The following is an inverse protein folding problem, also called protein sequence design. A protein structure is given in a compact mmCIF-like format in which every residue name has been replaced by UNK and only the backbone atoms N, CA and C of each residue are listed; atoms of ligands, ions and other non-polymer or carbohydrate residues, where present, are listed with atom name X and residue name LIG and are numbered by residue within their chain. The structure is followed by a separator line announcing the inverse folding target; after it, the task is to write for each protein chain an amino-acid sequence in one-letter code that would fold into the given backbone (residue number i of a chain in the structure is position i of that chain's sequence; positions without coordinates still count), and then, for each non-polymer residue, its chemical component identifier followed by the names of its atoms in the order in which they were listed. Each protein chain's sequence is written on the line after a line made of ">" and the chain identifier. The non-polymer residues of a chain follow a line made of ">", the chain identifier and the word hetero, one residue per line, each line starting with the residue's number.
data_IF_378217889114
#
_entry.id   IF_378217889114
#
_cell.length_a   1.000
_cell.length_b   1.000
_cell.length_c   1.000
_cell.angle_alpha   90.00
_cell.angle_beta   90.00
_cell.angle_gamma   90.00
#
_symmetry.space_group_name_H-M   'P 1'
#
loop_
_entity.id
_entity.type
_entity.pdbx_description
1 polymer ?
#
# COMPACT_ATOMS: atom_id res chain seq x y z
N UNK A 1 8.56 21.60 11.04
CA UNK A 1 9.11 21.23 9.69
C UNK A 1 8.04 20.42 9.01
N UNK A 2 7.44 20.01 9.51
CA UNK A 2 5.89 18.48 9.18
C UNK A 2 5.39 19.35 8.24
N UNK A 3 4.97 20.75 8.71
CA UNK A 3 3.63 21.54 8.83
C UNK A 3 4.56 23.09 7.52
N UNK A 4 5.62 23.13 7.47
CA UNK A 4 6.07 23.99 6.71
C UNK A 4 6.34 23.20 5.27
N UNK A 5 6.65 21.68 4.70
CA UNK A 5 6.91 21.20 3.83
C UNK A 5 5.27 20.75 3.31
N UNK A 6 4.35 20.54 3.96
CA UNK A 6 3.13 20.75 3.81
C UNK A 6 3.01 21.57 3.04
N UNK A 7 2.71 23.16 3.20
CA UNK A 7 2.09 24.24 3.19
C UNK A 7 3.28 24.62 1.72
N UNK A 8 4.43 24.23 1.79
CA UNK A 8 5.49 24.26 0.58
C UNK A 8 4.85 23.70 -0.52
N UNK A 9 3.90 22.62 -0.58
CA UNK A 9 4.10 21.53 -1.66
C UNK A 9 2.65 21.57 -2.32
N UNK A 10 1.74 22.60 -1.09
CA UNK A 10 0.51 22.81 -1.54
C UNK A 10 0.80 24.02 -2.22
N UNK A 11 1.12 25.25 -1.79
CA UNK A 11 1.77 26.42 -2.59
C UNK A 11 2.33 25.70 -3.83
N UNK A 12 3.16 24.86 -4.19
CA UNK A 12 4.05 24.63 -5.29
C UNK A 12 2.49 24.06 -6.21
N UNK A 13 1.86 23.20 -5.80
CA UNK A 13 1.03 22.57 -6.54
C UNK A 13 -0.47 24.13 -7.01
N UNK A 14 -0.30 25.04 -5.75
CA UNK A 14 -1.46 25.73 -6.67
C UNK A 14 -0.79 27.14 -7.58
N UNK A 15 0.42 27.39 -7.73
CA UNK A 15 1.17 28.01 -8.49
C UNK A 15 1.78 27.22 -9.53
N UNK A 16 1.63 26.15 -9.82
CA UNK A 16 1.09 24.91 -10.68
C UNK A 16 -0.08 25.53 -11.80
N UNK A 17 -1.07 24.96 -11.00
CA UNK A 17 -2.58 25.83 -10.80
C UNK A 17 -2.53 26.71 -12.10
N UNK A 18 -1.63 27.72 -11.78
CA UNK A 18 -2.12 29.19 -12.29
C UNK A 18 -1.73 29.21 -13.10
N UNK A 19 -0.45 28.13 -13.22
CA UNK A 19 0.93 29.06 -14.60
C UNK A 19 0.90 28.05 -15.78
N UNK A 20 0.28 26.98 -15.45
CA UNK A 20 0.03 25.52 -16.58
C UNK A 20 -1.26 25.29 -16.51
N UNK A 21 -2.66 26.11 -16.41
CA UNK A 21 -4.05 25.80 -16.35
C UNK A 21 -4.30 24.79 -16.74
N UNK A 22 -4.17 24.65 -18.34
CA UNK A 22 -4.75 23.76 -19.38
C UNK A 22 -3.86 22.12 -19.01
N UNK A 23 -2.58 22.34 -18.90
CA UNK A 23 -1.86 21.28 -18.68
C UNK A 23 -2.32 20.35 -16.96
N UNK A 24 -2.38 21.06 -16.42
CA UNK A 24 -2.93 20.93 -14.79
C UNK A 24 -4.72 20.04 -15.01
N UNK A 25 -5.27 20.92 -15.92
CA UNK A 25 -6.18 20.68 -16.34
C UNK A 25 -6.85 19.13 -17.02
N UNK A 26 -5.84 19.06 -17.87
CA UNK A 26 -5.46 17.81 -18.37
C UNK A 26 -4.73 16.68 -17.83
N UNK A 27 -3.82 16.78 -17.27
CA UNK A 27 -3.71 16.10 -15.95
C UNK A 27 -4.35 15.48 -14.72
N UNK A 28 -5.37 16.30 -14.29
CA UNK A 28 -6.28 15.79 -13.61
C UNK A 28 -7.55 15.34 -14.30
N UNK A 29 -8.19 15.17 -15.52
CA UNK A 29 -9.04 14.71 -15.97
C UNK A 29 -8.01 13.12 -16.23
N UNK A 30 -7.12 12.93 -16.65
CA UNK A 30 -6.28 11.81 -16.47
C UNK A 30 -6.11 11.00 -15.48
N UNK A 31 -5.92 11.90 -14.16
CA UNK A 31 -6.21 11.01 -12.91
C UNK A 31 -7.35 10.22 -12.81
N UNK A 32 -8.51 11.43 -13.17
CA UNK A 32 -10.13 11.22 -12.77
C UNK A 32 -10.32 10.01 -13.55
N UNK A 33 -9.44 10.15 -14.59
CA UNK A 33 -9.93 8.96 -15.55
C UNK A 33 -10.08 7.71 -15.09
N UNK A 34 -8.61 7.40 -14.75
CA UNK A 34 -7.84 6.33 -14.06
C UNK A 34 -8.38 5.94 -12.91
N UNK A 35 -8.57 7.21 -12.30
CA UNK A 35 -9.31 6.45 -10.60
C UNK A 35 -10.82 5.98 -11.06
N UNK A 36 -11.42 6.65 -12.02
CA UNK A 36 -12.81 6.12 -12.42
C UNK A 36 -13.15 5.09 -13.28
N UNK A 37 -12.10 4.61 -14.27
CA UNK A 37 -12.52 3.50 -15.47
C UNK A 37 -11.29 2.38 -14.73
N UNK A 38 -10.77 2.90 -13.93
CA UNK A 38 -9.51 1.45 -13.45
C UNK A 38 -9.80 1.22 -12.13
N UNK A 39 -9.32 2.11 -11.16
CA UNK A 39 -9.42 2.19 -9.44
C UNK A 39 -10.44 1.86 -9.01
N UNK A 40 -11.60 2.23 -9.11
CA UNK A 40 -12.91 2.57 -8.71
C UNK A 40 -13.56 1.09 -8.55
N UNK A 41 -13.74 0.45 -10.22
CA UNK A 41 -14.33 -0.66 -10.32
C UNK A 41 -13.74 -1.88 -9.98
N UNK A 42 -12.35 -1.50 -10.16
CA UNK A 42 -11.48 -3.24 -9.70
C UNK A 42 -10.85 -3.11 -7.92
N UNK A 43 -11.24 -2.32 -7.28
CA UNK A 43 -10.96 -2.02 -5.74
C UNK A 43 -12.24 -1.96 -4.86
N UNK A 44 -13.57 -1.13 -5.64
CA UNK A 44 -14.32 -0.88 -4.19
C UNK A 44 -15.11 -2.03 -4.05
N UNK A 45 -15.29 -3.07 -5.26
CA UNK A 45 -15.80 -4.64 -4.61
C UNK A 45 -14.89 -5.00 -3.24
N UNK A 46 -14.11 -4.92 -3.43
CA UNK A 46 -13.00 -5.68 -2.47
C UNK A 46 -13.25 -4.88 -1.04
N UNK A 47 -12.83 -3.71 -1.32
CA UNK A 47 -12.88 -2.76 -0.15
C UNK A 47 -14.36 -3.07 0.54
N UNK A 48 -15.39 -3.39 0.32
CA UNK A 48 -16.60 -3.50 0.84
C UNK A 48 -17.09 -4.83 1.58
N UNK A 49 -16.44 -5.66 0.60
CA UNK A 49 -16.39 -7.26 0.98
C UNK A 49 -15.42 -7.61 2.02
N UNK A 50 -13.79 -6.72 2.27
CA UNK A 50 -13.10 -6.73 3.24
C UNK A 50 -13.79 -5.93 4.31
N UNK A 51 -14.88 -4.98 4.32
CA UNK A 51 -15.01 -4.14 4.97
C UNK A 51 -15.80 -5.03 5.96
N UNK A 52 -17.34 -6.03 4.72
CA UNK A 52 -17.78 -7.12 5.56
C UNK A 52 -17.36 -8.33 6.43
N UNK A 53 -16.29 -8.60 5.57
CA UNK A 53 -15.42 -10.09 6.48
C UNK A 53 -14.76 -9.60 8.07
N UNK A 54 -14.55 -7.74 7.44
CA UNK A 54 -13.99 -7.34 9.18
C UNK A 54 -15.11 -7.12 10.47
N UNK A 55 -16.41 -6.85 9.79
CA UNK A 55 -17.05 -6.70 10.82
C UNK A 55 -18.06 -8.00 11.02
N UNK A 56 -18.18 -9.07 10.18
CA UNK A 56 -18.27 -10.06 10.37
C UNK A 56 -17.44 -11.09 11.73
N UNK A 57 -16.11 -10.65 11.66
CA UNK A 57 -15.30 -11.24 12.50
C UNK A 57 -14.97 -12.87 11.86
N UNK A 58 -15.40 -12.82 10.50
CA UNK A 58 -14.63 -13.93 9.51
C UNK A 58 -12.67 -14.02 9.86
N UNK A 59 -12.62 -12.96 9.04
CA UNK A 59 -11.68 -11.86 8.80
C UNK A 59 -10.76 -13.10 10.05
N UNK A 60 -10.91 -12.42 11.54
CA UNK A 60 -10.25 -13.16 12.78
C UNK A 60 -9.93 -14.44 12.75
N UNK A 61 -11.37 -15.46 12.49
CA UNK A 61 -11.45 -16.90 12.45
C UNK A 61 -10.54 -17.30 11.14
N UNK A 62 -10.77 -17.22 9.88
CA UNK A 62 -9.55 -17.32 9.29
C UNK A 62 -7.86 -17.42 9.69
N UNK A 63 -7.43 -16.40 9.92
CA UNK A 63 -6.42 -16.02 10.56
C UNK A 63 -5.99 -16.37 11.85
N UNK A 64 -6.90 -17.26 12.68
CA UNK A 64 -6.60 -18.02 13.74
C UNK A 64 -5.87 -19.39 13.15
N UNK A 65 -6.53 -19.87 12.14
CA UNK A 65 -5.73 -21.20 11.69
C UNK A 65 -4.78 -20.87 11.20
N UNK A 66 -3.87 -19.93 10.34
CA UNK A 66 -2.39 -20.21 10.07
C UNK A 66 -1.54 -18.65 10.67
N UNK A 67 -2.18 -18.88 12.11
CA UNK A 67 -1.35 -18.06 12.97
C UNK A 67 -0.47 -18.96 13.11
N UNK A 68 -0.25 -20.11 13.87
CA UNK A 68 0.97 -21.04 14.00
C UNK A 68 2.52 -20.64 13.33
N UNK A 69 2.18 -20.95 11.85
CA UNK A 69 3.18 -20.54 10.37
C UNK A 69 3.69 -19.10 11.00
N UNK A 70 2.61 -18.20 10.66
CA UNK A 70 2.80 -16.72 10.67
C UNK A 70 4.00 -16.54 12.19
N UNK A 71 3.37 -17.48 13.43
CA UNK A 71 4.24 -16.87 14.60
C UNK A 71 5.95 -17.32 14.76
N UNK A 72 5.67 -18.49 14.06
CA UNK A 72 6.94 -19.03 13.93
C UNK A 72 7.62 -18.31 12.88
N UNK A 73 7.60 -17.80 11.40
CA UNK A 73 8.74 -17.40 10.53
C UNK A 73 8.60 -15.51 10.64
N UNK A 74 7.30 -14.94 11.48
CA UNK A 74 7.48 -13.37 11.29
C UNK A 74 7.21 -13.07 13.07
N UNK A 75 7.07 -13.85 13.79
CA UNK A 75 6.98 -13.71 15.26
C UNK A 75 5.95 -12.11 15.58
N UNK A 76 4.83 -12.50 14.85
CA UNK A 76 3.69 -11.99 14.75
C UNK A 76 2.76 -12.02 15.71
N UNK A 77 1.55 -11.59 16.43
CA UNK A 77 0.39 -12.01 17.63
C UNK A 77 -0.56 -12.36 16.78
N UNK A 78 -1.39 -13.11 17.55
CA UNK A 78 -2.94 -13.54 16.28
C UNK A 78 -2.86 -11.82 15.63
N UNK A 79 -3.58 -10.45 16.77
CA UNK A 79 -3.93 -9.38 15.77
C UNK A 79 -3.35 -8.78 14.92
N UNK A 80 -1.45 -8.95 14.69
CA UNK A 80 -0.66 -8.49 13.99
C UNK A 80 -0.80 -9.13 12.85
N UNK A 81 -0.69 -10.83 12.59
CA UNK A 81 -1.31 -11.49 11.85
C UNK A 81 -2.63 -11.00 10.65
N UNK A 82 -3.19 -11.07 11.21
CA UNK A 82 -4.60 -9.93 11.16
C UNK A 82 -4.52 -9.09 10.12
N UNK A 83 -3.52 -8.27 10.87
CA UNK A 83 -3.35 -6.83 10.16
C UNK A 83 -2.56 -6.88 8.68
N UNK A 84 -1.79 -7.63 8.92
CA UNK A 84 -1.13 -8.38 7.48
C UNK A 84 -1.91 -9.22 6.31
N UNK A 85 -2.80 -10.41 7.09
CA UNK A 85 -3.54 -11.11 6.15
C UNK A 85 -4.55 -9.98 5.28
N UNK A 86 -5.40 -8.56 5.69
CA UNK A 86 -5.78 -7.99 5.09
C UNK A 86 -5.13 -6.98 4.72
N UNK A 87 -3.86 -6.84 5.13
CA UNK A 87 -3.00 -5.58 4.09
C UNK A 87 -2.75 -6.25 2.63
N UNK A 88 -2.29 -7.47 2.99
CA UNK A 88 -2.26 -8.38 1.38
C UNK A 88 -3.34 -8.47 0.70
N UNK A 89 -4.49 -8.65 1.48
CA UNK A 89 -5.93 -8.94 0.22
C UNK A 89 -6.65 -6.89 0.24
N UNK A 90 -6.48 -6.21 0.70
CA UNK A 90 -6.89 -5.15 0.44
C UNK A 90 -5.64 -3.86 -0.01
N UNK A 91 -4.83 -4.20 0.23
CA UNK A 91 -3.64 -3.86 -0.03
C UNK A 91 -3.29 -2.23 0.91
N UNK A 92 -2.54 -1.47 -0.50
CA UNK A 92 -2.84 0.09 0.77
C UNK A 92 -3.93 1.02 0.36
N UNK A 93 -4.20 2.00 1.02
CA UNK A 93 -3.38 2.09 2.47
C UNK A 93 -4.06 1.20 3.76
N UNK A 94 -4.35 0.11 3.47
CA UNK A 94 -6.00 -0.43 4.12
C UNK A 94 -4.62 -1.53 4.94
N UNK A 95 -3.60 -1.91 4.62
CA UNK A 95 -2.98 -2.65 5.96
C UNK A 95 -1.95 -2.16 6.68
N UNK A 96 -1.70 -0.41 6.72
CA UNK A 96 -1.21 0.59 7.32
C UNK A 96 -2.64 0.87 8.53
N UNK A 97 -3.48 1.22 7.82
CA UNK A 97 -4.38 1.63 8.25
C UNK A 97 -5.53 0.50 9.81
N UNK A 98 -5.49 -0.60 9.15
CA UNK A 98 -5.67 -1.71 10.56
C UNK A 98 -4.66 -1.62 11.08
N UNK A 99 -3.35 -1.57 10.94
CA UNK A 99 -1.73 -1.96 12.03
C UNK A 99 -1.98 -0.46 13.09
N UNK A 100 -2.78 0.50 12.52
CA UNK A 100 -2.84 1.32 13.47
C UNK A 100 -4.07 1.56 13.84
N UNK A 101 -5.23 1.02 14.16
CA UNK A 101 -6.37 0.48 14.30
C UNK A 101 -6.10 -0.41 15.78
N UNK A 102 -5.07 -1.59 15.46
CA UNK A 102 -4.51 -2.86 16.40
C UNK A 102 -3.84 -1.94 17.43
N UNK A 103 -3.17 -1.09 17.10
CA UNK A 103 -2.62 -0.14 18.03
C UNK A 103 -3.02 0.53 19.01
N UNK A 104 -3.92 1.78 18.04
CA UNK A 104 -4.89 2.30 19.38
C UNK A 104 -5.28 1.56 19.78
N UNK A 105 -5.65 0.27 19.81
CA UNK A 105 -7.27 -0.52 20.58
C UNK A 105 -5.92 -1.28 21.44
N UNK A 106 -4.75 -1.25 21.72
CA UNK A 106 -3.63 -1.85 22.42
C UNK A 106 -3.82 -3.25 22.16
N UNK A 107 -4.00 -3.82 21.14
CA UNK A 107 -4.28 -5.05 21.32
C UNK A 107 -2.52 -5.57 19.78
N UNK A 108 -1.97 -4.90 20.04
CA UNK A 108 -0.87 -5.04 19.53
C UNK A 108 0.13 -3.66 20.20
N UNK A 109 1.76 -3.94 20.45
CA UNK A 109 2.31 -2.99 21.12
C UNK A 109 3.15 -2.16 20.00
N UNK A 110 3.92 -1.34 20.07
CA UNK A 110 4.77 -0.38 18.90
C UNK A 110 5.30 -0.38 18.67
N UNK A 111 6.52 -1.62 18.72
CA UNK A 111 6.77 -1.96 18.27
C UNK A 111 6.85 -3.03 17.36
N UNK A 112 5.51 -3.50 17.36
CA UNK A 112 4.95 -4.93 16.27
C UNK A 112 4.34 -4.04 15.65
N UNK A 113 4.13 -2.97 15.48
CA UNK A 113 3.25 -1.82 14.95
C UNK A 113 4.04 -1.40 13.54
N UNK A 114 5.06 -1.10 14.06
CA UNK A 114 6.07 -0.40 13.81
C UNK A 114 6.83 -1.44 12.75
N UNK A 115 6.95 -2.36 12.74
CA UNK A 115 7.74 -3.50 11.86
C UNK A 115 6.44 -4.42 11.14
N UNK A 116 5.13 -4.19 11.22
CA UNK A 116 4.11 -4.26 10.79
C UNK A 116 4.25 -3.53 9.33
N UNK A 117 3.79 -2.29 9.74
CA UNK A 117 4.49 -0.82 8.80
C UNK A 117 5.10 -1.14 7.61
N UNK A 118 6.50 -1.92 8.14
CA UNK A 118 7.76 -2.35 6.96
C UNK A 118 7.14 -3.42 6.08
N UNK A 119 5.89 -3.78 5.87
CA UNK A 119 5.63 -5.09 4.88
C UNK A 119 3.84 -5.27 4.78
N UNK A 120 3.35 -5.17 5.62
CA UNK A 120 1.83 -5.36 5.66
C UNK A 120 0.81 -4.19 4.89
N UNK A 121 1.62 -3.19 3.77
CA UNK A 121 1.03 -2.74 2.96
C UNK A 121 1.92 -2.92 1.99
N UNK A 122 1.27 -3.74 0.82
CA UNK A 122 1.72 -4.26 -0.47
C UNK A 122 0.62 -4.17 -1.59
N UNK A 123 1.35 -4.02 -2.50
CA UNK A 123 -0.47 -3.95 -3.65
C UNK A 123 -1.73 -4.74 -3.55
N UNK A 124 -2.80 -4.81 -3.42
CA UNK A 124 -3.46 -5.81 -3.60
C UNK A 124 -3.57 -6.78 -4.92
N UNK A 125 -4.20 -8.13 -4.73
CA UNK A 125 -4.20 -8.84 -5.71
C UNK A 125 -5.27 -8.10 -6.80
N UNK A 126 -6.29 -7.70 -6.46
CA UNK A 126 -6.94 -6.83 -7.56
C UNK A 126 -5.92 -5.75 -8.27
N UNK A 127 -5.50 -5.29 -7.84
CA UNK A 127 -4.78 -4.26 -8.23
C UNK A 127 -3.76 -4.71 -9.43
N UNK A 128 -2.88 -5.80 -8.44
CA UNK A 128 -1.83 -7.09 -10.06
C UNK A 128 -2.35 -7.19 -10.86
N UNK A 129 -3.30 -7.91 -10.99
CA UNK A 129 -4.18 -8.32 -12.19
C UNK A 129 -4.93 -7.47 -12.89
N UNK A 130 -5.44 -6.48 -12.31
CA UNK A 130 -6.35 -5.83 -13.71
C UNK A 130 -5.47 -4.68 -13.88
N UNK A 131 -4.68 -4.01 -13.13
CA UNK A 131 -3.83 -2.85 -13.42
C UNK A 131 -2.38 -3.45 -14.23
N UNK A 132 -1.68 -4.16 -13.48
CA UNK A 132 -0.47 -4.71 -13.75
C UNK A 132 -0.08 -5.29 -15.06
N UNK A 133 -0.84 -6.80 -14.51
CA UNK A 133 -0.92 -7.71 -15.77
C UNK A 133 -1.87 -7.60 -16.95
N UNK A 134 -3.39 -6.79 -16.64
CA UNK A 134 -4.48 -6.67 -17.72
C UNK A 134 -4.46 -5.36 -18.52
N UNK A 135 -3.74 -4.42 -17.75
CA UNK A 135 -3.41 -3.45 -18.16
C UNK A 135 -1.98 -2.76 -18.99
N UNK A 136 -0.89 -2.56 -17.73
CA UNK A 136 0.01 -2.24 -18.20
C UNK A 136 0.43 -3.70 -19.34
N UNK A 137 0.46 -4.97 -19.14
CA UNK A 137 1.44 -5.76 -20.51
C UNK A 137 0.02 -6.39 -20.60
N UNK A 138 -0.83 -5.86 -21.08
CA UNK A 138 -2.00 -6.28 -22.02
C UNK A 138 -2.34 -7.90 -21.81
N UNK A 139 -2.10 -8.64 -20.83
CA UNK A 139 -2.32 -9.87 -20.52
C UNK A 139 -0.92 -11.06 -20.68
N UNK A 140 -0.05 -10.28 -20.82
CA UNK A 140 1.12 -11.45 -21.95
C UNK A 140 2.14 -11.56 -20.80
N UNK A 141 2.03 -10.78 -19.48
CA UNK A 141 2.92 -11.30 -18.72
C UNK A 141 2.61 -12.63 -17.77
N UNK A 142 3.08 -13.81 -17.28
CA UNK A 142 2.23 -14.40 -16.48
C UNK A 142 1.78 -13.87 -14.86
N UNK A 143 1.11 -14.42 -14.54
CA UNK A 143 0.70 -13.57 -13.62
C UNK A 143 0.83 -14.36 -11.98
N UNK A 144 1.26 -15.59 -12.13
CA UNK A 144 2.41 -16.39 -11.03
C UNK A 144 3.44 -15.73 -10.62
N UNK A 145 4.14 -15.17 -12.00
CA UNK A 145 5.91 -14.48 -11.63
C UNK A 145 5.07 -13.38 -11.32
N UNK A 146 4.02 -12.15 -11.21
CA UNK A 146 4.14 -11.14 -10.74
C UNK A 146 3.65 -10.97 -9.40
N UNK A 147 2.92 -12.74 -9.09
CA UNK A 147 2.68 -12.58 -7.80
C UNK A 147 3.98 -13.35 -6.86
N UNK A 148 4.61 -13.97 -7.01
CA UNK A 148 5.51 -15.06 -6.80
C UNK A 148 7.04 -13.40 -6.22
N UNK A 149 7.54 -12.73 -7.53
CA UNK A 149 8.20 -11.42 -6.97
C UNK A 149 7.44 -10.46 -6.13
N UNK A 150 6.01 -9.92 -6.79
CA UNK A 150 6.24 -9.00 -5.30
C UNK A 150 6.10 -9.41 -4.00
N UNK A 151 5.10 -10.34 -3.67
CA UNK A 151 4.93 -10.99 -2.73
C UNK A 151 5.51 -11.97 -1.90
N UNK A 152 7.08 -12.64 -3.07
CA UNK A 152 8.20 -12.39 -2.16
C UNK A 152 8.93 -11.95 -1.81
N UNK A 153 9.47 -10.50 -2.49
CA UNK A 153 9.55 -9.25 -1.89
C UNK A 153 9.48 -9.12 -0.64
N UNK A 154 7.99 -8.82 -0.51
CA UNK A 154 7.17 -8.69 1.11
C UNK A 154 7.41 -9.56 1.98
N UNK A 155 7.60 -10.70 1.74
CA UNK A 155 7.81 -11.27 2.94
C UNK A 155 9.23 -11.58 3.43
N UNK A 156 9.91 -11.48 1.88
CA UNK A 156 11.83 -11.27 2.35
C UNK A 156 12.08 -10.03 2.86
N UNK A 157 11.08 -9.24 2.78
CA UNK A 157 11.59 -7.67 3.71
C UNK A 157 10.91 -7.83 5.40
N UNK A 158 9.66 -8.64 5.11
CA UNK A 158 9.27 -9.39 6.72
C UNK A 158 10.23 -10.01 7.20
N UNK A 159 10.65 -10.71 6.98
CA UNK A 159 11.94 -11.61 7.12
C UNK A 159 12.89 -10.84 7.83
N UNK A 160 13.38 -9.85 6.92
CA UNK A 160 14.79 -9.19 7.35
C UNK A 160 15.00 -8.12 8.72
N UNK A 161 13.65 -7.50 8.66
CA UNK A 161 12.92 -6.51 9.45
C UNK A 161 12.81 -7.52 10.81
N UNK A 162 11.75 -8.45 10.61
CA UNK A 162 11.86 -9.36 11.67
C UNK A 162 13.41 -9.34 12.71
N UNK A 163 14.35 -9.82 11.68
CA UNK A 163 16.15 -9.72 12.50
C UNK A 163 16.18 -8.23 13.31
N UNK A 164 15.89 -7.60 12.13
CA UNK A 164 16.28 -5.94 13.24
C UNK A 164 15.53 -5.64 14.73
N UNK A 165 14.20 -6.03 14.20
CA UNK A 165 13.30 -5.71 15.26
C UNK A 165 13.58 -6.76 16.39
N UNK A 166 14.08 -8.15 16.36
CA UNK A 166 14.11 -8.75 17.08
C UNK A 166 15.54 -8.55 17.87
N UNK A 167 16.97 -7.81 17.29
CA UNK A 167 17.50 -7.03 18.16
C UNK A 167 17.09 -6.06 19.31
N UNK A 168 16.17 -5.42 18.96
CA UNK A 168 15.36 -4.55 19.79
C UNK A 168 14.60 -4.92 20.91
N UNK A 169 14.07 -6.30 20.93
CA UNK A 169 13.82 -7.06 21.94
C UNK A 169 14.10 -6.90 23.40
N UNK A 170 15.44 -6.62 23.23
CA UNK A 170 16.04 -6.70 24.74
C UNK A 170 15.36 -6.29 25.96
N UNK A 171 14.82 -5.29 25.96
CA UNK A 171 14.06 -4.33 27.11
C UNK A 171 12.43 -4.90 26.68
N UNK A 172 12.20 -5.45 27.17
CA UNK A 172 11.33 -6.26 28.75
C UNK A 172 10.69 -7.30 28.74
N UNK A 173 10.83 -7.75 29.94
CA UNK A 173 10.06 -8.86 30.44
C UNK A 173 8.62 -8.91 30.87
N UNK A 174 7.86 -9.88 30.85
CA UNK A 174 6.65 -9.45 32.13
C UNK A 174 5.49 -8.38 31.92
N UNK A 175 4.31 -8.83 31.22
CA UNK A 175 3.06 -9.09 31.77
C UNK A 175 2.13 -10.45 30.83
N UNK A 176 2.29 -11.55 31.54
CA UNK A 176 0.94 -12.01 31.60
C UNK A 176 -0.09 -11.54 32.19
N UNK A 177 -0.71 -10.60 31.42
CA UNK A 177 -1.91 -10.13 32.26
C UNK A 177 -3.00 -11.36 30.84
N UNK A 178 -3.46 -12.03 31.85
CA UNK A 178 -4.41 -12.57 31.91
C UNK A 178 -5.58 -11.70 32.11
N UNK A 179 -6.16 -10.91 30.92
CA UNK A 179 -7.34 -10.18 31.23
C UNK A 179 -8.23 -11.40 30.70
N UNK A 180 -9.11 -11.87 31.75
CA UNK A 180 -10.53 -12.32 31.42
C UNK A 180 -10.97 -11.39 30.09
N UNK A 181 -10.97 -12.05 29.13
CA UNK A 181 -11.97 -11.69 27.51
C UNK A 181 -13.64 -11.04 28.53
N UNK A 182 -13.69 -10.08 29.15
CA UNK A 182 -15.05 -9.24 28.67
C UNK A 182 -14.92 -8.50 27.40
N UNK A 183 -15.79 -9.96 26.74
CA UNK A 183 -15.63 -9.17 25.54
C UNK A 183 -16.59 -7.43 25.75
N UNK A 184 -15.10 -6.54 25.64
CA UNK A 184 -15.77 -5.03 24.88
C UNK A 184 -15.80 -5.38 23.49
N UNK A 185 -16.87 -6.02 22.67
CA UNK A 185 -17.75 -5.54 21.46
C UNK A 185 -17.44 -4.25 21.60
N UNK A 186 -17.04 -3.52 20.36
CA UNK A 186 -16.82 -2.32 20.57
C UNK A 186 -17.80 -1.73 20.26
N UNK A 187 -18.52 -1.43 21.74
CA UNK A 187 -19.39 -0.20 21.53
C UNK A 187 -18.89 1.35 20.86
N UNK A 188 -18.58 1.33 20.24
CA UNK A 188 -19.05 2.24 19.35
C UNK A 188 -20.71 2.22 19.34
N UNK A 189 -21.39 2.62 19.49
CA UNK A 189 -23.61 2.71 19.71
C UNK A 189 -23.19 3.07 17.98
N UNK A 190 -23.06 1.75 16.92
CA UNK A 190 -23.55 1.77 15.74
C UNK A 190 -24.89 1.78 16.28
N UNK A 191 -25.71 2.59 15.89
CA UNK A 191 -27.86 2.33 15.65
C UNK A 191 -27.42 1.05 14.44
N UNK A 192 -27.90 -0.02 14.46
CA UNK A 192 -28.52 -1.14 13.70
C UNK A 192 -28.44 -0.80 12.76
N UNK A 193 -27.86 0.27 11.61
CA UNK A 193 -28.05 0.62 10.02
C UNK A 193 -27.37 -1.18 9.31
N UNK A 194 -27.52 -1.35 8.40
CA UNK A 194 -27.56 -2.46 7.64
C UNK A 194 -26.10 -2.70 7.95
N UNK A 195 -25.73 -3.66 8.58
CA UNK A 195 -23.89 -3.53 8.48
C UNK A 195 -23.09 -3.72 6.84
N UNK A 196 -24.14 -3.76 5.79
CA UNK A 196 -23.86 -3.45 4.21
C UNK A 196 -23.43 -2.46 4.03
N UNK A 197 -24.64 -1.21 4.14
CA UNK A 197 -24.09 0.63 4.39
C UNK A 197 -23.24 0.59 5.23
N UNK A 198 -22.92 0.29 6.29
CA UNK A 198 -21.80 0.71 6.64
C UNK A 198 -20.28 0.33 5.66
N UNK A 199 -20.47 -0.58 5.36
CA UNK A 199 -19.54 -1.29 4.58
C UNK A 199 -19.02 -0.72 3.44
N UNK A 200 -20.13 -0.75 2.62
CA UNK A 200 -20.49 0.37 1.33
C UNK A 200 -19.73 1.49 1.79
N UNK A 201 -20.35 2.54 3.00
CA UNK A 201 -19.68 3.46 3.24
C UNK A 201 -18.03 4.08 3.28
N UNK A 202 -17.55 2.62 4.26
CA UNK A 202 -16.15 2.50 4.61
C UNK A 202 -15.54 2.69 3.32
N UNK A 203 -16.02 1.89 2.21
CA UNK A 203 -15.57 1.35 0.83
C UNK A 203 -15.07 3.11 -0.17
N UNK A 204 -16.56 3.74 0.10
CA UNK A 204 -16.35 4.63 -0.97
C UNK A 204 -15.80 5.77 -0.04
N UNK A 205 -15.40 5.81 1.07
CA UNK A 205 -14.26 6.93 1.66
C UNK A 205 -13.01 6.68 1.19
N UNK A 206 -12.78 5.34 1.65
CA UNK A 206 -11.73 4.76 1.23
C UNK A 206 -10.94 5.22 -0.24
N UNK A 207 -11.68 4.80 -1.07
CA UNK A 207 -11.61 5.09 -2.74
C UNK A 207 -11.58 6.68 -3.13
N UNK A 208 -12.16 6.86 -2.33
CA UNK A 208 -12.56 8.54 -2.69
C UNK A 208 -11.12 9.80 -2.13
N UNK A 209 -11.08 9.01 -1.00
CA UNK A 209 -9.67 9.28 -0.39
C UNK A 209 -8.48 9.03 -1.64
N UNK A 210 -8.53 7.60 -1.86
CA UNK A 210 -7.45 7.20 -3.07
C UNK A 210 -7.60 7.83 -4.14
N UNK A 211 -8.81 8.57 -4.68
CA UNK A 211 -8.98 8.86 -5.77
C UNK A 211 -8.28 10.56 -5.64
N UNK A 212 -8.22 11.57 -4.97
CA UNK A 212 -8.01 12.73 -4.43
C UNK A 212 -6.10 12.65 -4.41
N UNK A 213 -5.19 11.34 -3.87
CA UNK A 213 -4.18 11.21 -4.12
C UNK A 213 -3.92 10.91 -5.47
N UNK A 214 -4.49 10.22 -6.33
CA UNK A 214 -4.57 9.81 -7.59
C UNK A 214 -3.99 10.84 -8.76
N UNK A 215 -5.39 11.65 -8.59
CA UNK A 215 -5.45 13.20 -8.94
C UNK A 215 -4.29 14.22 -8.93
N UNK A 216 -4.13 14.46 -7.16
CA UNK A 216 -3.19 15.51 -6.89
C UNK A 216 -1.59 14.71 -7.63
N UNK A 217 -1.60 13.74 -7.59
CA UNK A 217 -0.03 13.20 -7.98
C UNK A 217 -0.12 12.87 -9.68
N UNK A 218 -0.67 12.45 -10.33
CA UNK A 218 -0.81 12.45 -11.76
C UNK A 218 -0.52 14.16 -11.95
N UNK A 219 -1.24 14.90 -11.73
CA UNK A 219 -0.57 16.55 -11.89
C UNK A 219 0.53 16.89 -11.99
N UNK A 220 1.25 15.93 -10.76
CA UNK A 220 2.72 16.26 -10.21
C UNK A 220 3.20 15.57 -11.43
N UNK A 221 3.26 14.45 -11.93
CA UNK A 221 3.67 13.16 -12.54
C UNK A 221 3.90 14.19 -14.46
N UNK A 222 2.48 14.40 -14.25
CA UNK A 222 2.44 14.99 -15.64
C UNK A 222 3.04 15.95 -16.17
N UNK A 223 3.25 17.15 -15.01
CA UNK A 223 3.59 18.45 -15.57
C UNK A 223 5.77 17.88 -15.37
N UNK A 224 6.41 16.78 -14.80
CA UNK A 224 7.25 16.43 -14.18
C UNK A 224 7.57 16.05 -15.53
N UNK A 225 6.52 15.16 -16.39
CA UNK A 225 6.97 14.49 -17.48
C UNK A 225 7.33 16.03 -18.64
N UNK A 226 6.62 16.92 -18.83
CA UNK A 226 6.22 18.05 -19.78
C UNK A 226 7.54 18.46 -20.03
N UNK A 227 8.14 19.24 -18.48
CA UNK A 227 9.61 19.37 -18.02
C UNK A 227 11.00 18.09 -18.53
N UNK A 228 10.47 17.24 -18.85
CA UNK A 228 11.34 16.43 -18.94
C UNK A 228 12.76 16.89 -18.47
N UNK A 229 12.92 16.94 -17.54
CA UNK A 229 14.35 17.38 -16.38
C UNK A 229 15.09 16.30 -16.76
N UNK A 230 14.68 14.93 -16.76
CA UNK A 230 15.98 13.64 -16.78
C UNK A 230 16.15 13.22 -17.78
N UNK A 231 15.36 13.05 -18.91
CA UNK A 231 15.25 12.49 -20.16
C UNK A 231 14.66 10.82 -20.42
N UNK A 232 15.38 9.42 -20.49
CA UNK A 232 15.10 8.58 -20.37
C UNK A 232 14.35 8.11 -18.49
N UNK A 233 15.50 8.61 -17.70
CA UNK A 233 14.71 8.63 -16.19
C UNK A 233 13.27 8.66 -15.67
N UNK A 234 12.59 9.80 -16.67
CA UNK A 234 11.43 10.48 -16.48
C UNK A 234 10.25 9.88 -16.35
N UNK A 235 9.86 8.34 -16.45
CA UNK A 235 9.05 7.11 -16.13
C UNK A 235 9.65 6.75 -14.82
N UNK A 236 10.85 6.63 -14.36
CA UNK A 236 11.09 5.66 -12.88
C UNK A 236 10.76 7.03 -12.15
N UNK A 237 11.01 8.01 -12.25
CA UNK A 237 10.57 9.50 -11.07
C UNK A 237 8.59 9.56 -11.31
N UNK A 238 8.37 9.32 -12.59
CA UNK A 238 6.74 9.85 -12.33
C UNK A 238 6.28 8.37 -11.11
N UNK A 239 7.17 6.90 -11.39
CA UNK A 239 6.61 5.95 -10.54
C UNK A 239 7.10 6.18 -8.67
N UNK A 240 8.06 7.05 -8.88
CA UNK A 240 9.05 7.33 -7.45
C UNK A 240 7.65 8.44 -7.16
N UNK A 241 6.78 9.56 -7.26
CA UNK A 241 5.21 9.63 -7.48
C UNK A 241 4.33 9.38 -7.26
N UNK A 242 4.26 8.37 -8.08
CA UNK A 242 2.45 7.86 -8.41
C UNK A 242 2.72 7.04 -8.81
N UNK A 243 2.54 5.10 -8.39
CA UNK A 243 2.58 4.17 -8.79
C UNK A 243 1.72 3.81 -10.42
N UNK A 244 0.74 4.34 -10.28
CA UNK A 244 -0.19 3.87 -11.60
C UNK A 244 0.66 4.83 -13.05
N UNK A 245 0.38 6.46 -12.58
CA UNK A 245 1.14 6.80 -13.32
C UNK A 245 2.64 6.53 -14.01
N UNK A 246 3.88 6.00 -13.34
CA UNK A 246 4.80 5.21 -13.35
C UNK A 246 4.53 3.99 -14.10
N UNK A 247 3.95 2.92 -13.49
CA UNK A 247 3.77 1.95 -14.51
C UNK A 247 3.28 1.60 -16.02
N UNK A 248 1.93 2.39 -16.04
CA UNK A 248 1.92 3.20 -17.30
C UNK A 248 2.54 3.72 -18.61
N UNK A 249 3.57 4.56 -17.99
CA UNK A 249 5.16 5.04 -18.83
C UNK A 249 6.08 4.15 -18.38
N UNK A 250 6.29 3.58 -17.53
CA UNK A 250 7.45 2.33 -17.22
C UNK A 250 6.78 1.44 -18.54
N UNK A 251 5.33 0.99 -18.35
CA UNK A 251 5.07 0.10 -20.15
C UNK A 251 5.15 0.46 -21.41
N UNK A 252 5.22 1.59 -21.47
CA UNK A 252 4.68 2.28 -22.74
C UNK A 252 6.50 2.93 -23.20
N UNK A 253 7.22 2.26 -22.25
CA UNK A 253 8.84 2.78 -22.24
C UNK A 253 9.64 2.28 -23.23
N UNK A 254 10.78 2.66 -23.88
CA UNK A 254 11.27 1.73 -24.89
C UNK A 254 12.70 1.10 -24.60
N UNK A 255 12.52 0.40 -23.04
CA UNK A 255 13.02 -0.65 -22.21
C UNK A 255 12.95 -1.95 -23.08
N UNK A 256 14.08 -2.68 -22.98
CA UNK A 256 13.48 -3.69 -23.50
C UNK A 256 12.53 -4.54 -22.55
N UNK A 257 12.14 -5.57 -22.81
CA UNK A 257 10.70 -6.26 -22.25
C UNK A 257 11.35 -7.05 -20.75
N UNK A 258 12.28 -7.32 -20.17
CA UNK A 258 12.55 -8.20 -19.02
C UNK A 258 12.80 -6.87 -18.39
N UNK A 259 13.88 -5.60 -18.57
CA UNK A 259 14.09 -4.65 -17.81
C UNK A 259 12.92 -3.67 -17.69
N UNK A 260 11.37 -3.59 -18.83
CA UNK A 260 10.45 -3.31 -18.10
C UNK A 260 9.36 -3.71 -17.28
N UNK A 261 9.62 -5.32 -17.19
CA UNK A 261 8.91 -5.80 -16.35
C UNK A 261 9.65 -5.61 -15.01
N UNK A 262 10.71 -5.91 -14.77
CA UNK A 262 11.93 -5.69 -13.54
C UNK A 262 11.18 -4.23 -13.27
N UNK A 263 11.42 -3.17 -13.95
CA UNK A 263 10.88 -2.01 -13.41
C UNK A 263 9.60 -1.66 -12.79
N UNK A 264 8.67 -2.15 -13.66
CA UNK A 264 7.05 -2.07 -13.39
C UNK A 264 6.67 -2.80 -12.01
N UNK A 265 7.71 -3.73 -11.52
CA UNK A 265 7.44 -4.81 -10.34
C UNK A 265 8.15 -4.25 -9.15
N UNK A 266 9.21 -3.35 -9.53
CA UNK A 266 9.92 -2.30 -8.76
C UNK A 266 9.28 -1.59 -8.85
N UNK A 267 8.45 -0.69 -9.39
CA UNK A 267 7.68 0.51 -8.99
C UNK A 267 6.51 -0.06 -7.91
N UNK A 268 5.58 -1.11 -8.58
CA UNK A 268 4.64 -1.62 -7.86
C UNK A 268 5.02 -2.23 -6.51
N UNK A 269 6.10 -2.81 -6.16
CA UNK A 269 7.05 -2.82 -4.91
C UNK A 269 7.08 -1.63 -3.73
N UNK A 270 7.61 -0.16 -4.24
CA UNK A 270 7.77 1.33 -3.78
C UNK A 270 6.40 1.29 -3.38
N UNK A 271 5.22 1.69 -4.42
CA UNK A 271 4.28 2.14 -4.38
C UNK A 271 4.33 3.66 -3.92
N UNK A 272 5.37 4.62 -4.49
CA UNK A 272 5.58 5.84 -4.75
C UNK A 272 5.28 6.71 -3.23
N UNK A 273 5.54 8.32 -3.10
CA UNK A 273 5.45 9.09 -2.53
C UNK A 273 3.54 8.99 -2.37
N UNK A 274 3.31 8.88 -3.51
CA UNK A 274 1.09 9.49 -2.75
C UNK A 274 1.13 7.98 -1.99
N UNK A 275 1.35 6.50 -1.89
CA UNK A 275 1.10 5.65 -1.39
C UNK A 275 1.76 5.87 0.27
N UNK A 276 2.88 6.32 0.45
CA UNK A 276 3.31 7.23 1.45
C UNK A 276 2.52 8.52 2.29
N UNK A 277 2.28 9.24 1.31
CA UNK A 277 1.27 9.94 1.86
C UNK A 277 -0.31 9.68 2.54
N UNK A 278 -0.77 8.64 1.60
CA UNK A 278 -1.77 7.96 2.08
C UNK A 278 -1.68 7.01 3.32
N UNK A 279 -0.58 6.43 3.41
CA UNK A 279 -0.02 5.60 4.57
C UNK A 279 -0.10 6.47 5.50
N UNK A 280 0.73 7.52 5.80
CA UNK A 280 0.89 8.83 6.84
C UNK A 280 -0.30 9.35 7.29
N UNK A 281 -1.30 9.54 6.11
CA UNK A 281 -2.75 10.06 6.99
C UNK A 281 -3.19 8.89 7.19
N UNK A 282 -3.17 7.76 7.51
CA UNK A 282 -3.82 6.40 8.06
C UNK A 282 -3.09 6.29 9.36
N UNK A 283 -1.94 6.62 9.61
CA UNK A 283 -1.22 6.63 10.55
C UNK A 283 -1.25 8.18 11.70
N UNK A 284 -1.45 8.79 11.15
CA UNK A 284 -0.97 10.34 11.70
C UNK A 284 -1.94 10.43 12.72
N UNK A 285 -3.06 9.71 13.62
CA UNK A 285 -3.37 9.77 14.86
C UNK A 285 -3.18 8.87 15.94
N UNK A 286 -2.51 7.99 15.02
CA UNK A 286 -1.90 6.83 16.21
C UNK A 286 -0.78 7.01 17.24
N UNK A 287 0.15 7.97 16.17
CA UNK A 287 1.14 8.48 16.50
C UNK A 287 2.70 7.86 16.38
N UNK A 288 2.28 6.74 15.09
CA UNK A 288 3.20 6.27 14.67
C UNK A 288 3.85 6.63 13.50
N UNK A 289 5.43 6.53 13.72
CA UNK A 289 6.02 6.98 12.86
C UNK A 289 6.07 6.14 11.10
N UNK A 290 5.92 6.97 10.16
CA UNK A 290 6.46 7.18 8.74
C UNK A 290 7.68 6.02 8.50
N UNK A 291 8.40 6.17 8.99
CA UNK A 291 10.05 5.79 8.82
C UNK A 291 10.16 4.08 8.31
N UNK A 292 9.70 3.36 9.26
CA UNK A 292 9.57 1.88 9.18
C UNK A 292 8.73 1.74 7.61
N UNK A 293 7.85 2.35 7.72
CA UNK A 293 6.78 2.12 6.16
C UNK A 293 7.51 2.30 4.91
N UNK A 294 8.73 3.44 4.88
CA UNK A 294 9.54 3.81 4.03
C UNK A 294 10.72 3.03 3.96
N UNK A 295 11.18 2.80 5.10
CA UNK A 295 12.47 1.13 5.22
C UNK A 295 11.98 0.20 4.52
N UNK A 296 10.95 -0.06 4.88
CA UNK A 296 10.59 -1.77 4.31
C UNK A 296 9.74 -1.44 3.08
N UNK A 297 9.28 -0.43 2.54
CA UNK A 297 9.41 0.27 1.14
C UNK A 297 10.39 0.03 0.05
N UNK A 298 11.74 0.80 0.59
CA UNK A 298 12.60 0.73 0.06
C UNK A 298 13.52 -0.48 -0.16
N UNK A 299 13.51 -1.46 1.05
CA UNK A 299 13.66 -2.67 0.92
C UNK A 299 13.22 -3.83 0.04
N UNK A 300 11.27 -3.63 0.05
CA UNK A 300 10.67 -4.55 -1.01
C UNK A 300 10.97 -4.23 -2.34
N UNK A 301 11.25 -3.07 -2.24
CA UNK A 301 11.24 -2.58 -3.74
C UNK A 301 13.35 -2.92 -4.65
N UNK A 302 14.05 -2.93 -3.64
CA UNK A 302 15.43 -3.69 -4.22
C UNK A 302 15.26 -4.89 -4.34
N UNK A 303 14.08 -6.10 -3.22
CA UNK A 303 13.72 -7.40 -3.40
C UNK A 303 13.17 -7.30 -5.23
N UNK A 304 12.16 -6.76 -5.02
CA UNK A 304 11.23 -6.75 -6.54
C UNK A 304 12.40 -6.55 -7.52
N UNK A 305 13.09 -5.36 -7.58
CA UNK A 305 13.48 -5.23 -8.84
C UNK A 305 14.94 -6.29 -8.97
N UNK A 306 15.57 -6.69 -8.57
CA UNK A 306 16.46 -8.18 -7.98
C UNK A 306 15.87 -9.20 -8.58
N UNK A 307 15.23 -9.54 -7.64
CA UNK A 307 14.18 -11.23 -8.09
C UNK A 307 13.35 -10.84 -9.05
N UNK A 308 12.75 -9.72 -9.75
CA UNK A 308 12.38 -9.55 -10.98
C UNK A 308 13.22 -9.65 -12.50
N UNK A 309 14.19 -9.32 -12.22
CA UNK A 309 15.70 -9.38 -13.12
C UNK A 309 15.98 -11.08 -12.98
N UNK A 310 16.22 -11.12 -11.75
CA UNK A 310 17.08 -12.75 -12.11
C UNK A 310 16.02 -13.39 -12.06
N UNK A 311 14.63 -14.22 -11.86
CA UNK A 311 13.58 -14.82 -12.16
C UNK A 311 13.32 -15.03 -13.82
N UNK A 312 13.09 -13.39 -14.37
CA UNK A 312 12.92 -13.14 -15.89
C UNK A 312 14.11 -14.06 -16.15
N UNK A 313 15.69 -13.68 -16.11
CA UNK A 313 16.20 -14.36 -16.67
C UNK A 313 16.75 -15.75 -16.60
N UNK A 314 15.98 -16.51 -15.72
CA UNK A 314 15.95 -18.45 -15.39
C UNK A 314 14.40 -18.57 -16.31
N UNK A 315 14.14 -17.82 -16.28
CA UNK A 315 12.66 -18.57 -16.80
C UNK A 315 11.85 -18.36 -18.16
N UNK A 316 12.51 -17.20 -18.79
CA UNK A 316 12.45 -16.95 -20.01
C UNK A 316 13.46 -16.26 -20.69
#
# INVERSE_FOLDING_TARGET
>A
MKKSLLFLSSLLLFFCLLIFPARTFFYACEGVNLWFHTILPSLLPFLILTSLLLETGAARRISARAEVFFQTVFGLSPAGFYALFLGLFCGFPMGARITAQLYEAEEIDRNEACYLLTFCSSPSPAFLSSYVILTAFSGQIHPGFVFGVLYGSNFLTGFLFRLVFRRFRLHRHTAHRTHSVEKKEMSKQTSKGNLLDTSIMNGFEIITQLGGYIILFSILSGLLMDLHPFGSASPLLCGALEITTGIAQLAASSLPYAGKVSAVLTCAAFGGLSVAAQTNCMIHNSGLPLWPYLAGKLCCAAFAGTLGLFLFAFLF
#
